data_IF_823047360223
#
_entry.id   IF_823047360223
#
_cell.length_a   1.000
_cell.length_b   1.000
_cell.length_c   1.000
_cell.angle_alpha   90.00
_cell.angle_beta   90.00
_cell.angle_gamma   90.00
#
_symmetry.space_group_name_H-M   'P 1'
#
loop_
_entity.id
_entity.type
_entity.pdbx_description
1 polymer ?
#
# COMPACT_ATOMS: atom_id res chain seq x y z
N UNK A 1 -8.39 6.28 0.33
CA UNK A 1 -7.60 5.90 0.32
C UNK A 1 -6.92 7.38 -0.93
N UNK A 2 -6.81 7.61 -2.15
CA UNK A 2 -6.08 8.93 -2.78
C UNK A 2 -6.09 10.05 -1.67
N UNK A 3 -7.69 10.51 -1.62
CA UNK A 3 -7.60 11.83 -0.41
C UNK A 3 -7.24 11.89 1.14
N UNK A 4 -7.22 10.65 1.17
CA UNK A 4 -6.76 10.41 2.89
C UNK A 4 -5.07 10.22 3.00
N UNK A 5 -4.44 9.67 1.74
CA UNK A 5 -3.05 9.84 1.63
C UNK A 5 -2.51 11.35 1.36
N UNK A 6 -3.26 12.03 0.82
CA UNK A 6 -3.17 13.60 0.24
C UNK A 6 -3.40 14.32 1.32
N UNK A 7 -4.42 14.48 2.30
CA UNK A 7 -4.09 14.77 3.65
C UNK A 7 -3.64 14.57 4.46
N UNK A 8 -2.71 13.02 4.52
CA UNK A 8 -1.78 13.03 5.68
C UNK A 8 -0.69 13.04 5.33
N UNK A 9 0.26 13.37 4.24
CA UNK A 9 1.47 12.80 3.72
C UNK A 9 1.59 13.98 2.96
N UNK A 10 0.47 15.02 2.50
CA UNK A 10 0.72 15.80 1.45
C UNK A 10 1.43 16.12 0.31
N UNK A 11 1.36 14.63 0.10
CA UNK A 11 1.36 14.00 -1.46
C UNK A 11 0.60 13.53 -2.09
N UNK A 12 0.40 14.26 -3.40
CA UNK A 12 -0.39 13.76 -4.30
C UNK A 12 -0.57 12.89 -5.45
N UNK A 13 -1.02 11.68 -5.44
CA UNK A 13 -1.54 10.28 -5.60
C UNK A 13 -1.92 10.56 -7.12
N UNK A 14 -1.16 10.16 -7.82
CA UNK A 14 -1.47 9.80 -9.67
C UNK A 14 -2.39 8.76 -9.27
N UNK A 15 -3.46 8.32 -10.45
CA UNK A 15 -4.10 7.22 -10.73
C UNK A 15 -3.13 6.24 -11.99
N UNK A 16 -2.23 7.25 -12.42
CA UNK A 16 -1.49 6.27 -13.53
C UNK A 16 -0.43 5.70 -12.86
N UNK A 17 -0.04 6.40 -11.54
CA UNK A 17 0.69 5.23 -10.48
C UNK A 17 0.36 4.55 -9.15
N UNK A 18 -0.68 5.07 -8.84
CA UNK A 18 -1.48 3.98 -8.13
C UNK A 18 -2.18 2.71 -8.49
N UNK A 19 -2.55 2.79 -9.80
CA UNK A 19 -2.83 1.24 -10.13
C UNK A 19 -1.79 0.47 -10.77
N UNK A 20 -1.04 1.07 -10.81
CA UNK A 20 0.14 -0.12 -11.40
C UNK A 20 0.60 -0.37 -10.53
N UNK A 21 0.81 0.67 -9.21
CA UNK A 21 1.39 -0.34 -8.04
C UNK A 21 0.69 -1.27 -7.23
N UNK A 22 -0.46 -1.19 -7.12
CA UNK A 22 -1.36 -1.76 -6.49
C UNK A 22 -1.62 -2.94 -6.99
N UNK A 23 -1.43 -3.22 -8.60
CA UNK A 23 -1.56 -4.33 -9.47
C UNK A 23 -0.58 -5.13 -9.25
N UNK A 24 1.58 -4.58 -8.80
CA UNK A 24 2.37 -5.16 -8.70
C UNK A 24 2.52 -5.72 -6.96
N UNK A 25 1.68 -4.95 -6.28
CA UNK A 25 1.79 -5.43 -5.23
C UNK A 25 1.19 -6.45 -4.53
N UNK A 26 -0.37 -6.50 -5.44
CA UNK A 26 -1.00 -7.87 -6.00
C UNK A 26 -0.55 -8.94 -6.45
N UNK A 27 0.34 -8.81 -7.85
CA UNK A 27 1.03 -9.86 -8.23
C UNK A 27 2.32 -10.74 -7.34
N UNK A 28 2.72 -9.57 -6.51
CA UNK A 28 4.09 -9.94 -5.14
C UNK A 28 3.14 -10.71 -4.33
N UNK A 29 2.14 -11.11 -4.09
CA UNK A 29 1.26 -11.59 -3.15
C UNK A 29 0.82 -11.14 -1.69
N UNK A 30 1.19 -9.17 -1.84
CA UNK A 30 1.37 -8.33 -0.60
C UNK A 30 0.01 -8.06 -0.57
N UNK A 31 -0.88 -8.08 -1.94
CA UNK A 31 -2.77 -7.86 -1.52
C UNK A 31 -3.17 -8.45 -1.76
N UNK A 32 -4.52 -8.68 -1.68
CA UNK A 32 -5.58 -9.36 -2.64
C UNK A 32 -6.34 -8.78 -2.83
N UNK A 33 -7.53 -8.82 -3.71
CA UNK A 33 -8.69 -7.88 -4.79
C UNK A 33 -9.81 -8.59 -4.39
N UNK A 34 -10.91 -7.78 -4.77
CA UNK A 34 -12.21 -8.47 -4.29
C UNK A 34 -13.27 -7.34 -5.42
N UNK A 35 -13.81 -7.84 -6.40
CA UNK A 35 -14.47 -7.25 -7.05
C UNK A 35 -15.97 -6.80 -6.39
N UNK A 36 -16.36 -5.71 -5.49
CA UNK A 36 -17.30 -5.13 -5.12
C UNK A 36 -18.71 -4.66 -6.15
N UNK A 37 -19.76 -4.80 -5.95
CA UNK A 37 -20.60 -3.63 -7.09
C UNK A 37 -21.32 -3.10 -5.55
N UNK A 38 -21.02 -2.01 -5.92
CA UNK A 38 -21.89 -0.64 -5.12
C UNK A 38 -22.70 0.09 -6.35
N UNK A 39 -24.02 0.42 -5.91
CA UNK A 39 -24.68 1.31 -6.56
C UNK A 39 -24.55 1.40 -8.17
N UNK A 40 -25.04 0.19 -9.07
CA UNK A 40 -24.31 -0.36 -10.17
C UNK A 40 -22.91 -0.16 -10.98
N UNK A 41 -21.67 0.31 -10.30
CA UNK A 41 -20.38 0.39 -10.46
C UNK A 41 -19.86 -0.84 -9.58
N UNK A 42 -18.85 -1.54 -10.33
CA UNK A 42 -17.68 -2.35 -9.85
C UNK A 42 -16.67 -1.67 -9.31
N UNK A 43 -16.18 -2.12 -8.19
CA UNK A 43 -15.29 -1.33 -7.78
C UNK A 43 -14.34 -2.73 -7.35
N UNK A 44 -13.00 -2.39 -7.25
CA UNK A 44 -11.82 -3.52 -6.90
C UNK A 44 -11.81 -3.03 -5.52
N UNK A 45 -11.80 -3.76 -4.32
CA UNK A 45 -10.72 -3.82 -3.54
C UNK A 45 -9.70 -4.29 -2.85
N UNK A 46 -9.09 -3.84 -2.91
CA UNK A 46 -7.50 -4.34 -1.75
C UNK A 46 -7.24 -4.42 -0.53
N UNK A 47 -7.40 -6.07 -0.13
CA UNK A 47 -6.71 -6.35 1.17
C UNK A 47 -5.41 -6.54 1.24
N UNK A 48 -4.90 -6.40 2.66
CA UNK A 48 -3.28 -6.99 2.90
C UNK A 48 -3.30 -8.33 3.45
N UNK A 49 -2.23 -8.67 2.77
CA UNK A 49 -1.96 -10.90 2.97
C UNK A 49 -1.01 -10.46 4.29
N UNK A 50 -1.31 -11.79 4.72
CA UNK A 50 -0.68 -12.06 5.88
C UNK A 50 0.77 -11.76 5.54
N UNK A 51 0.95 -12.29 4.14
CA UNK A 51 2.68 -11.68 3.67
C UNK A 51 3.39 -10.51 3.59
N UNK A 52 2.02 -9.70 3.09
CA UNK A 52 2.46 -8.01 3.27
C UNK A 52 2.00 -7.45 4.14
N UNK A 53 1.84 -8.14 5.04
CA UNK A 53 1.62 -7.81 7.23
C UNK A 53 3.33 -7.81 7.32
N UNK A 54 3.54 -9.16 6.93
CA UNK A 54 5.24 -9.36 7.72
C UNK A 54 6.37 -8.71 6.87
N UNK A 55 6.10 -8.39 5.47
CA UNK A 55 6.79 -7.36 4.47
C UNK A 55 6.98 -6.37 5.28
N UNK A 56 5.62 -5.79 5.68
CA UNK A 56 5.90 -4.26 6.08
C UNK A 56 6.63 -3.87 7.61
N UNK A 57 6.47 -5.10 8.39
CA UNK A 57 6.95 -4.96 9.79
C UNK A 57 8.53 -5.28 9.36
N UNK A 58 9.20 -6.29 8.58
CA UNK A 58 10.62 -6.41 8.24
C UNK A 58 11.49 -4.91 8.08
N UNK A 59 10.76 -4.46 7.29
CA UNK A 59 10.42 -3.38 6.39
C UNK A 59 10.98 -2.13 7.77
N UNK A 60 9.69 -1.97 8.59
CA UNK A 60 9.75 -1.17 9.75
C UNK A 60 11.11 -1.07 10.94
N UNK A 61 11.94 -2.66 10.87
CA UNK A 61 12.64 -3.01 11.40
C UNK A 61 13.64 -2.79 11.25
N UNK A 62 13.85 -2.80 9.81
CA UNK A 62 15.34 -2.47 8.75
C UNK A 62 15.67 -0.45 9.18
N UNK A 63 14.53 -0.11 8.57
CA UNK A 63 13.95 1.32 8.43
C UNK A 63 15.11 2.00 9.68
N UNK A 64 14.37 1.28 11.28
CA UNK A 64 14.80 1.68 12.53
C UNK A 64 16.16 1.54 12.79
N UNK A 65 17.02 0.35 12.38
CA UNK A 65 18.00 0.13 12.41
C UNK A 65 19.09 0.83 11.79
N UNK A 66 18.41 1.75 10.72
CA UNK A 66 18.72 2.44 9.48
C UNK A 66 19.24 3.90 10.05
N UNK A 67 18.20 4.62 10.76
CA UNK A 67 17.80 5.90 11.37
C UNK A 67 19.12 5.86 12.61
N UNK A 68 18.71 4.73 13.41
CA UNK A 68 19.52 4.49 15.02
C UNK A 68 20.94 4.48 14.11
N UNK A 69 21.55 3.83 13.11
CA UNK A 69 22.74 4.51 12.98
C UNK A 69 23.66 5.02 12.13
N UNK A 70 22.89 5.76 11.93
CA UNK A 70 22.77 7.48 10.92
C UNK A 70 22.95 8.42 12.12
N UNK A 71 22.75 8.17 13.40
CA UNK A 71 22.72 9.38 14.60
C UNK A 71 23.71 9.20 15.53
N UNK A 72 24.69 8.33 14.96
CA UNK A 72 26.40 7.81 15.74
C UNK A 72 27.43 8.65 15.06
#
# INVERSE_FOLDING_TARGET
IKKEVETRFGVKLRHGALYPLLNSLEKKGFLTSQKQQQGGRTRKVYTITKKGKKYIETYHNILKEQIQKQDI
#
